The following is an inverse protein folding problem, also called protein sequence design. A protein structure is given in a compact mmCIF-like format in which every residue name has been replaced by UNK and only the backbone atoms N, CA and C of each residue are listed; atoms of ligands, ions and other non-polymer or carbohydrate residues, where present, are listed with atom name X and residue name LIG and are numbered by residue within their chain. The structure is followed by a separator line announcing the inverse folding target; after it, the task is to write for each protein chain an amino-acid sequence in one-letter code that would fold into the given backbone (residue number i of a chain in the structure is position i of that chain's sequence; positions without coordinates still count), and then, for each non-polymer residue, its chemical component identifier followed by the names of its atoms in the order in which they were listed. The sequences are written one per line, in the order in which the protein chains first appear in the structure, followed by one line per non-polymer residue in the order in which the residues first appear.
data_IF_493059911461
#
_entry.id   IF_493059911461
#
_cell.length_a   1.000
_cell.length_b   1.000
_cell.length_c   1.000
_cell.angle_alpha   90.00
_cell.angle_beta   90.00
_cell.angle_gamma   90.00
#
_symmetry.space_group_name_H-M   'P 1'
#
loop_
_entity.id
_entity.type
_entity.pdbx_description
1 polymer ?
#
# COMPACT_ATOMS: atom_id res chain seq x y z
N UNK A 1 -12.70 13.74 42.43
CA UNK A 1 -13.25 13.81 41.33
C UNK A 1 -12.16 14.03 40.34
N UNK A 2 -11.70 15.69 40.79
CA UNK A 2 -10.63 16.22 39.34
C UNK A 2 -9.36 15.31 39.45
N UNK A 3 -8.69 14.87 40.53
CA UNK A 3 -7.68 14.16 40.23
C UNK A 3 -7.78 12.92 39.14
N UNK A 4 -9.03 12.06 39.62
CA UNK A 4 -9.05 10.76 38.31
C UNK A 4 -9.41 11.34 37.35
N UNK A 5 -10.03 12.64 36.52
CA UNK A 5 -9.92 12.82 35.40
C UNK A 5 -8.76 13.36 34.36
N UNK A 6 -7.56 14.08 35.69
CA UNK A 6 -6.34 14.67 35.40
C UNK A 6 -5.66 13.37 34.78
N UNK A 7 -5.78 12.16 35.40
CA UNK A 7 -4.81 10.72 35.11
C UNK A 7 -5.76 9.94 33.91
N UNK A 8 -7.13 9.91 33.92
CA UNK A 8 -7.77 9.24 32.87
C UNK A 8 -7.33 10.27 31.47
N UNK A 9 -7.30 11.15 31.50
CA UNK A 9 -6.87 12.36 30.26
C UNK A 9 -5.25 11.71 29.98
N UNK A 10 -4.58 12.04 31.27
CA UNK A 10 -3.10 11.88 30.89
C UNK A 10 -2.90 10.45 30.27
N UNK A 11 -3.45 9.21 30.86
CA UNK A 11 -3.38 7.81 30.05
C UNK A 11 -3.74 7.92 28.80
N UNK A 12 -4.56 8.43 28.46
CA UNK A 12 -5.37 8.69 26.98
C UNK A 12 -4.67 9.58 26.25
N UNK A 13 -3.83 10.50 26.41
CA UNK A 13 -2.85 11.31 26.12
C UNK A 13 -1.38 10.35 25.55
N UNK A 14 -1.03 9.21 26.69
CA UNK A 14 0.22 8.27 26.54
C UNK A 14 -0.13 7.92 25.44
N UNK A 15 -1.26 6.98 25.47
CA UNK A 15 -1.96 5.98 24.74
C UNK A 15 -1.72 6.59 23.60
N UNK A 16 -2.33 7.71 23.10
CA UNK A 16 -2.00 8.04 21.76
C UNK A 16 -0.64 8.17 21.20
N UNK A 17 0.24 9.23 22.63
CA UNK A 17 1.39 9.14 21.66
C UNK A 17 2.23 8.04 21.62
N UNK A 18 1.63 7.25 22.35
CA UNK A 18 2.22 6.32 21.79
C UNK A 18 1.78 4.97 20.39
N UNK A 19 0.76 5.26 20.40
CA UNK A 19 -0.18 4.89 18.78
C UNK A 19 0.33 5.82 18.32
N UNK A 20 1.06 6.97 18.11
CA UNK A 20 1.61 7.76 17.35
C UNK A 20 2.81 7.18 17.10
N UNK A 21 3.87 7.22 18.15
CA UNK A 21 5.07 6.65 18.12
C UNK A 21 5.40 4.85 17.35
N UNK A 22 4.49 4.17 18.02
CA UNK A 22 4.18 2.88 18.02
C UNK A 22 3.80 2.33 16.09
N UNK A 23 3.43 3.76 15.40
CA UNK A 23 3.41 3.68 14.10
C UNK A 23 4.77 3.98 13.31
N UNK A 24 5.71 4.15 14.05
CA UNK A 24 7.40 4.47 13.26
C UNK A 24 8.02 2.82 13.76
N UNK A 25 7.38 2.36 14.84
CA UNK A 25 8.35 1.03 15.31
C UNK A 25 7.74 -0.18 14.61
N UNK A 26 6.92 -0.24 13.51
CA UNK A 26 6.74 -1.40 12.83
C UNK A 26 7.11 -1.16 11.68
N UNK A 27 7.77 0.19 11.29
CA UNK A 27 8.06 0.41 9.45
C UNK A 27 9.74 0.23 9.48
N UNK A 28 10.05 0.16 10.41
CA UNK A 28 11.99 -0.32 10.80
C UNK A 28 12.30 -1.39 10.26
N UNK A 29 11.72 -2.55 9.62
CA UNK A 29 12.06 -3.76 9.03
C UNK A 29 12.19 -3.46 7.65
N UNK A 30 11.89 -2.93 6.94
CA UNK A 30 12.09 -2.39 5.42
C UNK A 30 13.68 -1.60 4.95
N UNK A 31 14.30 -1.95 4.53
CA UNK A 31 15.42 -1.26 4.23
C UNK A 31 15.19 -0.30 3.98
N UNK A 32 15.81 0.66 4.82
CA UNK A 32 15.75 2.21 4.62
C UNK A 32 16.28 2.81 3.38
N UNK A 33 15.12 3.29 2.93
CA UNK A 33 15.31 4.19 1.60
C UNK A 33 15.44 5.44 2.32
N UNK A 34 16.44 6.34 2.62
CA UNK A 34 16.45 7.60 3.10
C UNK A 34 15.61 8.57 3.67
N UNK A 35 16.57 8.64 4.35
CA UNK A 35 15.46 9.74 5.34
C UNK A 35 15.28 11.00 4.71
N UNK A 36 14.04 11.74 5.02
CA UNK A 36 14.16 13.68 4.50
C UNK A 36 15.80 14.33 4.88
N UNK A 37 16.32 13.69 6.21
CA UNK A 37 17.66 14.03 6.27
C UNK A 37 18.79 13.97 5.58
N UNK A 38 18.83 13.24 4.60
CA UNK A 38 19.70 12.26 4.09
C UNK A 38 19.59 13.19 2.48
N UNK A 39 18.74 14.25 2.19
CA UNK A 39 18.43 14.99 1.20
C UNK A 39 18.96 16.16 1.44
N UNK A 40 19.87 16.53 2.38
CA UNK A 40 20.35 17.99 3.09
C UNK A 40 20.17 19.25 1.73
N UNK A 41 20.87 19.12 0.38
CA UNK A 41 21.29 19.57 -0.39
C UNK A 41 19.64 19.63 -1.20
N UNK A 42 18.67 19.28 -1.43
CA UNK A 42 17.29 19.21 -1.95
C UNK A 42 15.97 20.12 -0.76
N UNK A 43 17.10 20.45 0.20
CA UNK A 43 16.38 20.92 1.55
C UNK A 43 15.22 22.04 1.40
N UNK A 44 15.58 22.77 0.48
CA UNK A 44 14.79 24.61 0.38
C UNK A 44 13.63 23.53 -0.54
N UNK A 45 13.91 23.14 -1.83
CA UNK A 45 12.65 22.38 -2.55
C UNK A 45 11.70 21.55 -2.04
N UNK A 46 12.54 20.41 -1.41
CA UNK A 46 11.46 19.68 -0.13
C UNK A 46 10.94 20.20 1.16
N UNK A 47 11.40 21.03 1.16
CA UNK A 47 10.93 22.18 2.35
C UNK A 47 9.14 22.85 2.09
N UNK A 48 9.25 23.41 0.85
CA UNK A 48 8.09 23.74 -0.64
C UNK A 48 6.90 22.60 -0.58
N UNK A 49 8.11 21.77 -1.42
CA UNK A 49 7.34 20.47 -1.85
C UNK A 49 6.62 19.26 -0.89
N UNK A 50 7.25 18.87 -0.12
CA UNK A 50 6.73 17.83 0.38
C UNK A 50 5.63 18.21 1.86
N UNK A 51 4.74 17.40 1.50
CA UNK A 51 3.67 17.43 2.19
C UNK A 51 3.66 16.24 3.39
N UNK A 52 3.78 16.36 4.65
CA UNK A 52 3.66 15.17 5.82
C UNK A 52 2.03 14.39 5.85
N UNK A 53 1.30 15.26 5.41
CA UNK A 53 -0.18 14.57 5.10
C UNK A 53 -0.42 13.78 4.07
N UNK A 54 0.69 13.67 2.73
CA UNK A 54 0.77 12.85 2.32
C UNK A 54 0.92 11.30 1.92
N UNK A 55 0.16 10.72 1.92
CA UNK A 55 0.64 8.79 2.21
C UNK A 55 1.59 8.45 0.84
N UNK A 56 1.28 8.97 0.07
CA UNK A 56 2.33 8.68 -1.09
C UNK A 56 2.95 9.86 -2.19
N UNK A 57 4.18 10.11 -2.57
CA UNK A 57 4.31 11.54 -2.88
C UNK A 57 5.37 11.20 -4.10
N UNK A 58 4.92 11.86 -5.43
CA UNK A 58 6.76 12.04 -6.16
C UNK A 58 7.02 13.53 -6.44
N UNK A 59 7.79 14.22 -6.75
CA UNK A 59 8.63 15.41 -6.52
C UNK A 59 9.71 15.95 -7.40
N UNK A 60 9.41 16.71 -8.12
CA UNK A 60 10.71 17.07 -9.31
C UNK A 60 11.28 18.01 -9.05
N UNK A 61 12.64 17.64 -8.90
CA UNK A 61 14.26 18.95 -7.97
C UNK A 61 14.37 19.52 -8.69
N UNK A 62 15.00 18.38 -10.12
CA UNK A 62 15.90 18.98 -10.70
C UNK A 62 15.65 18.48 -12.30
N UNK A 63 16.04 19.19 -13.52
CA UNK A 63 16.05 18.65 -14.81
C UNK A 63 14.88 19.44 -15.38
N UNK A 64 13.95 20.03 -15.21
CA UNK A 64 12.61 20.64 -15.66
C UNK A 64 12.77 22.25 -15.07
N UNK A 65 12.32 23.23 -15.66
CA UNK A 65 12.57 24.58 -15.55
C UNK A 65 11.00 24.90 -14.30
N UNK A 66 10.14 23.97 -14.14
CA UNK A 66 9.29 23.96 -12.89
C UNK A 66 9.41 22.99 -11.65
N UNK A 67 9.40 23.43 -10.22
CA UNK A 67 9.06 22.22 -9.99
C UNK A 67 8.33 21.97 -8.94
N UNK A 68 7.07 21.16 -8.77
CA UNK A 68 5.87 20.64 -8.41
C UNK A 68 6.28 18.94 -7.71
N UNK A 69 5.13 18.41 -6.94
CA UNK A 69 4.73 17.41 -6.36
C UNK A 69 3.44 16.86 -7.06
N UNK A 70 3.16 15.50 -7.37
CA UNK A 70 2.25 14.93 -7.28
C UNK A 70 2.25 14.12 -5.88
N UNK A 71 0.61 14.48 -5.47
CA UNK A 71 0.84 14.04 -3.87
C UNK A 71 -0.75 13.31 -3.62
N UNK A 72 -0.86 11.76 -2.99
CA UNK A 72 -1.88 11.56 -2.56
C UNK A 72 -2.07 11.35 -1.35
N UNK A 73 -3.03 12.40 -0.97
CA UNK A 73 -3.11 12.62 0.43
C UNK A 73 -4.23 11.66 1.43
N UNK A 74 -3.67 11.14 2.41
CA UNK A 74 -4.92 10.04 2.29
C UNK A 74 -5.67 11.00 2.92
N UNK A 75 -7.36 10.26 3.17
CA UNK A 75 -8.90 11.29 3.53
C UNK A 75 -8.23 10.87 4.98
N UNK A 76 -9.91 11.26 5.33
CA UNK A 76 -10.33 10.74 6.60
C UNK A 76 -10.18 10.03 6.91
N UNK A 77 -10.12 8.75 8.36
CA UNK A 77 -10.25 7.76 8.90
C UNK A 77 -11.39 7.16 8.73
N UNK A 78 -12.32 8.19 9.37
CA UNK A 78 -13.39 7.63 9.55
C UNK A 78 -14.39 7.13 8.21
N UNK A 79 -14.04 7.44 7.32
CA UNK A 79 -15.07 6.81 5.85
C UNK A 79 -14.05 6.06 5.37
N UNK A 80 -14.49 5.23 4.64
CA UNK A 80 -13.81 4.60 3.59
C UNK A 80 -13.12 5.69 2.75
N UNK A 81 -11.25 5.09 3.09
CA UNK A 81 -10.64 6.23 2.90
C UNK A 81 -10.15 7.25 1.20
N UNK A 82 -10.87 7.95 0.90
CA UNK A 82 -11.02 9.12 0.32
C UNK A 82 -9.54 9.94 -0.18
N UNK A 83 -8.53 9.61 -0.75
CA UNK A 83 -7.64 9.76 -1.13
C UNK A 83 -7.74 11.25 -2.01
N UNK A 84 -6.83 11.72 -1.88
CA UNK A 84 -7.08 13.07 -2.66
C UNK A 84 -5.66 13.10 -3.71
N UNK A 85 -5.75 13.20 -5.05
CA UNK A 85 -4.91 13.32 -5.44
C UNK A 85 -4.34 14.95 -6.40
N UNK A 86 -3.34 15.69 -5.66
CA UNK A 86 -3.10 16.92 -5.64
C UNK A 86 -1.64 17.06 -6.58
N UNK A 87 -1.69 18.03 -7.48
CA UNK A 87 -0.91 18.77 -8.17
C UNK A 87 -0.17 19.96 -6.75
N UNK A 88 0.54 20.52 -7.02
CA UNK A 88 1.29 21.54 -6.29
C UNK A 88 2.55 21.77 -6.90
N UNK A 89 3.23 23.11 -7.28
CA UNK A 89 4.65 23.47 -7.63
C UNK A 89 4.80 24.86 -6.86
N UNK A 90 6.23 25.52 -7.13
CA UNK A 90 6.74 26.33 -6.10
C UNK A 90 6.15 27.61 -6.62
N UNK A 91 5.27 27.94 -7.21
CA UNK A 91 4.67 29.01 -7.60
C UNK A 91 2.92 28.86 -7.18
N UNK A 92 2.88 28.16 -5.95
CA UNK A 92 1.77 27.72 -5.32
C UNK A 92 0.46 27.57 -5.62
N UNK A 93 0.33 27.25 -6.85
CA UNK A 93 -0.41 26.52 -7.59
C UNK A 93 -0.66 25.38 -6.87
N UNK A 94 -2.06 25.00 -6.45
CA UNK A 94 -2.85 23.45 -5.86
C UNK A 94 -3.84 23.33 -7.13
N UNK A 95 -3.56 21.98 -7.56
CA UNK A 95 -4.40 21.39 -8.09
C UNK A 95 -5.30 20.19 -7.43
N UNK A 96 -5.99 19.70 -7.69
CA UNK A 96 -6.41 18.58 -6.63
C UNK A 96 -7.67 17.88 -7.67
N UNK A 97 -7.74 16.72 -8.13
CA UNK A 97 -8.54 15.71 -8.28
C UNK A 97 -8.93 14.50 -7.17
N UNK A 98 -10.27 14.71 -7.25
CA UNK A 98 -11.40 13.26 -6.55
C UNK A 98 -12.13 12.72 -7.67
N UNK A 99 -11.09 11.53 -8.10
CA UNK A 99 -11.17 10.32 -8.85
C UNK A 99 -10.52 9.10 -8.11
N UNK A 100 -11.39 8.18 -7.25
CA UNK A 100 -10.89 7.15 -6.43
C UNK A 100 -10.09 6.28 -7.02
N UNK A 101 -10.53 6.22 -8.14
CA UNK A 101 -10.22 4.82 -9.12
C UNK A 101 -8.45 5.13 -9.49
N UNK A 102 -8.15 6.66 -10.17
CA UNK A 102 -7.30 7.49 -10.24
C UNK A 102 -6.50 7.64 -9.01
N UNK A 103 -6.31 8.12 -7.58
CA UNK A 103 -5.81 7.94 -6.93
C UNK A 103 -4.85 6.64 -6.11
N UNK A 104 -6.24 5.87 -6.40
CA UNK A 104 -5.90 4.03 -5.92
C UNK A 104 -4.84 3.82 -6.72
N UNK A 105 -4.69 3.92 -7.85
CA UNK A 105 -3.95 3.35 -9.07
C UNK A 105 -2.25 4.16 -8.80
N UNK A 106 -2.23 5.64 -8.71
CA UNK A 106 -1.31 6.54 -8.32
C UNK A 106 -0.87 6.14 -6.99
N UNK A 107 -1.38 5.81 -6.04
CA UNK A 107 -1.07 5.72 -4.52
C UNK A 107 0.08 4.64 -4.46
N UNK A 108 -0.79 3.46 -5.18
CA UNK A 108 -0.04 1.95 -5.25
C UNK A 108 1.37 2.22 -6.06
N UNK A 109 1.41 2.66 -7.53
CA UNK A 109 2.44 2.94 -8.31
C UNK A 109 3.61 3.36 -6.92
N UNK A 110 3.54 4.93 -6.86
CA UNK A 110 4.19 5.16 -6.36
C UNK A 110 4.78 4.50 -4.74
N UNK A 111 3.96 4.09 -3.87
CA UNK A 111 3.98 2.70 -2.69
C UNK A 111 5.29 1.80 -3.31
N UNK A 112 5.16 0.95 -4.62
CA UNK A 112 6.25 0.66 -4.75
C UNK A 112 7.15 0.55 -5.58
N UNK A 113 6.88 1.95 -6.22
CA UNK A 113 8.11 2.31 -6.74
C UNK A 113 9.66 2.51 -5.58
N UNK A 114 9.20 3.62 -4.72
CA UNK A 114 9.61 3.30 -3.50
C UNK A 114 10.54 1.97 -3.17
N UNK A 115 9.61 1.06 -2.51
CA UNK A 115 10.20 -0.20 -2.50
C UNK A 115 10.91 -0.93 -3.07
N UNK A 116 11.14 -0.63 -4.44
CA UNK A 116 11.99 -1.29 -4.98
C UNK A 116 13.14 -0.71 -5.88
N UNK A 117 12.89 1.07 -5.07
CA UNK A 117 14.37 1.61 -5.25
C UNK A 117 15.46 1.11 -4.15
N UNK A 118 16.47 0.29 -4.03
CA UNK A 118 17.36 0.18 -3.43
C UNK A 118 18.46 1.15 -4.01
N UNK A 119 19.20 2.14 -2.51
CA UNK A 119 20.15 2.66 -2.88
C UNK A 119 21.25 2.18 -3.74
N UNK A 120 21.91 2.45 -4.67
CA UNK A 120 22.92 1.98 -5.32
C UNK A 120 24.14 3.48 -5.44
N UNK A 121 24.86 3.29 -4.60
CA UNK A 121 25.84 4.60 -4.54
C UNK A 121 26.20 5.31 -5.72
N UNK A 122 26.18 6.82 -5.39
CA UNK A 122 26.38 7.85 -5.95
C UNK A 122 28.15 7.42 -6.85
N UNK A 123 27.68 7.21 -8.31
CA UNK A 123 29.43 7.01 -8.86
C UNK A 123 29.55 7.72 -10.31
N UNK A 124 29.69 8.93 -9.46
CA UNK A 124 31.22 9.91 -9.90
C UNK A 124 31.08 10.44 -11.15
N UNK A 125 31.04 11.78 -11.45
CA UNK A 125 31.42 12.02 -13.07
C UNK A 125 30.67 13.41 -13.71
N UNK A 126 29.86 13.89 -12.34
CA UNK A 126 29.08 15.38 -12.56
C UNK A 126 28.40 15.43 -13.89
N UNK A 127 27.10 15.40 -13.64
CA UNK A 127 25.92 14.85 -14.72
C UNK A 127 24.99 16.40 -14.77
N UNK A 128 24.68 16.17 -16.05
CA UNK A 128 23.13 17.11 -16.52
C UNK A 128 22.18 16.45 -16.17
N UNK A 129 21.25 16.14 -15.40
CA UNK A 129 20.02 15.40 -15.49
C UNK A 129 18.80 15.26 -14.34
N UNK A 130 17.72 14.86 -14.66
CA UNK A 130 16.46 14.85 -13.86
C UNK A 130 16.24 13.98 -12.83
N UNK A 131 16.10 15.17 -11.18
CA UNK A 131 16.14 14.30 -10.09
C UNK A 131 14.89 14.14 -9.90
N UNK A 132 14.13 13.40 -9.35
CA UNK A 132 13.07 13.11 -8.94
C UNK A 132 13.10 12.35 -7.43
N UNK A 133 12.41 13.03 -6.39
CA UNK A 133 12.18 11.81 -5.15
C UNK A 133 11.09 10.93 -5.22
N UNK A 134 10.44 10.06 -4.93
CA UNK A 134 9.08 9.15 -4.11
C UNK A 134 9.90 9.27 -2.59
N UNK A 135 8.43 8.88 -2.24
CA UNK A 135 8.26 8.98 -0.66
C UNK A 135 6.61 7.57 -0.60
N UNK A 136 7.18 6.85 0.26
CA UNK A 136 5.91 6.20 1.02
C UNK A 136 5.41 6.80 2.35
N UNK A 137 5.01 7.64 2.97
CA UNK A 137 5.24 8.55 4.42
C UNK A 137 6.48 9.27 4.79
N UNK A 138 7.22 8.59 5.47
CA UNK A 138 8.59 9.12 5.93
C UNK A 138 9.54 8.19 4.81
N UNK A 139 9.26 7.28 4.47
CA UNK A 139 10.29 6.51 3.62
C UNK A 139 10.23 6.93 2.27
N UNK A 140 12.18 7.51 1.73
CA UNK A 140 12.42 8.59 0.15
C UNK A 140 13.31 7.55 -0.37
N UNK A 141 12.72 7.73 -1.68
CA UNK A 141 13.84 7.34 -2.80
C UNK A 141 14.19 8.30 -3.57
N UNK A 142 15.19 8.55 -4.19
CA UNK A 142 16.10 9.17 -5.08
C UNK A 142 15.85 8.49 -6.48
N UNK A 143 15.52 9.53 -7.37
CA UNK A 143 15.83 8.62 -9.03
C UNK A 143 16.21 9.81 -9.64
N UNK A 144 17.44 9.48 -10.46
CA UNK A 144 17.80 10.14 -11.38
C UNK A 144 18.48 9.87 -12.69
N UNK A 145 17.64 9.96 -13.97
CA UNK A 145 17.83 9.62 -15.18
C UNK A 145 17.89 10.58 -15.97
N UNK A 146 18.78 10.05 -17.29
CA UNK A 146 18.93 10.80 -18.10
C UNK A 146 17.73 11.48 -19.07
N UNK A 147 17.22 12.32 -19.65
CA UNK A 147 16.54 12.60 -20.24
C UNK A 147 16.02 11.89 -22.08
N UNK A 148 17.61 11.45 -22.35
CA UNK A 148 17.70 11.00 -23.73
C UNK A 148 17.35 9.21 -23.79
N UNK A 149 17.40 8.87 -22.46
CA UNK A 149 16.87 7.21 -22.01
C UNK A 149 15.36 6.74 -22.10
N UNK A 150 14.48 7.90 -21.97
CA UNK A 150 13.37 7.60 -21.38
C UNK A 150 11.76 8.08 -22.94
N UNK A 151 12.74 7.38 -23.49
CA UNK A 151 12.09 7.87 -25.04
C UNK A 151 11.41 6.60 -24.99
N UNK A 152 10.66 5.60 -24.18
CA UNK A 152 9.93 4.28 -23.86
C UNK A 152 8.41 5.03 -23.63
N UNK A 153 7.61 5.53 -24.28
CA UNK A 153 6.09 5.47 -23.90
C UNK A 153 5.83 4.52 -23.05
N UNK A 154 5.27 5.08 -21.79
CA UNK A 154 4.81 4.35 -20.75
C UNK A 154 5.37 4.08 -19.72
N UNK A 155 7.07 4.17 -19.70
CA UNK A 155 8.05 4.51 -18.16
C UNK A 155 7.24 4.53 -17.02
N UNK A 156 7.93 5.05 -16.33
CA UNK A 156 7.24 5.57 -14.72
C UNK A 156 7.19 6.34 -14.65
N UNK A 157 8.19 7.52 -15.44
CA UNK A 157 8.08 8.97 -15.55
C UNK A 157 7.09 9.27 -16.15
N UNK A 158 7.35 8.65 -17.56
CA UNK A 158 6.11 9.24 -18.35
C UNK A 158 4.54 9.30 -17.58
N UNK A 159 4.22 7.91 -17.18
CA UNK A 159 3.16 8.13 -16.32
C UNK A 159 2.95 9.14 -15.39
N UNK A 160 4.22 9.24 -14.48
CA UNK A 160 3.70 10.18 -13.53
C UNK A 160 3.55 11.69 -13.76
N UNK A 161 4.21 12.05 -14.99
CA UNK A 161 4.67 13.56 -15.92
C UNK A 161 3.05 13.57 -16.27
N UNK A 162 2.20 12.57 -17.11
CA UNK A 162 1.09 12.94 -17.75
C UNK A 162 0.15 12.65 -16.53
N UNK A 163 0.07 12.28 -15.77
CA UNK A 163 -0.24 12.11 -14.18
C UNK A 163 -0.34 13.73 -13.77
N UNK A 164 0.51 14.16 -13.77
CA UNK A 164 0.97 15.29 -13.34
C UNK A 164 -0.64 16.36 -13.99
N UNK A 165 0.09 16.71 -15.43
CA UNK A 165 -0.87 17.26 -16.24
C UNK A 165 -2.29 16.88 -16.41
N UNK A 166 -2.68 16.00 -16.02
CA UNK A 166 -4.27 15.14 -15.83
C UNK A 166 -4.51 16.04 -14.77
N UNK A 167 -3.81 16.02 -13.52
CA UNK A 167 -4.09 16.64 -12.10
C UNK A 167 -4.45 18.27 -12.51
N UNK A 168 -3.10 18.64 -13.24
CA UNK A 168 -3.57 20.53 -13.38
C UNK A 168 -4.48 20.60 -13.85
N UNK A 169 -4.58 19.90 -14.98
CA UNK A 169 -5.71 20.09 -15.95
C UNK A 169 -7.34 19.81 -15.82
N UNK A 170 -7.27 19.07 -14.79
CA UNK A 170 -8.59 18.60 -14.63
C UNK A 170 -9.15 17.75 -15.24
N UNK A 171 -8.11 16.03 -15.51
CA UNK A 171 -8.27 15.77 -16.51
C UNK A 171 -8.34 13.80 -16.30
N UNK A 172 -9.73 13.37 -15.50
CA UNK A 172 -8.90 11.75 -14.89
C UNK A 172 -9.01 10.70 -16.24
N UNK A 173 -9.57 11.27 -16.86
CA UNK A 173 -9.43 10.42 -18.24
C UNK A 173 -8.30 10.07 -18.89
N UNK A 174 -7.27 10.75 -18.66
CA UNK A 174 -5.57 10.76 -19.36
C UNK A 174 -5.40 9.71 -18.09
N UNK A 175 -5.68 9.94 -17.29
CA UNK A 175 -5.05 8.66 -16.13
C UNK A 175 -5.59 7.37 -15.95
N UNK A 176 -6.73 7.64 -16.63
CA UNK A 176 -7.46 5.88 -16.71
C UNK A 176 -6.96 5.01 -18.33
N UNK A 177 -6.87 6.35 -18.49
CA UNK A 177 -5.95 5.70 -20.33
C UNK A 177 -4.83 5.05 -20.15
N UNK A 178 -3.79 5.20 -19.10
CA UNK A 178 -2.81 4.64 -18.72
C UNK A 178 -2.47 3.84 -17.21
N UNK A 179 -4.30 2.85 -17.08
CA UNK A 179 -4.39 1.93 -15.85
C UNK A 179 -3.73 0.80 -16.06
N UNK A 180 -3.56 0.42 -17.67
CA UNK A 180 -2.56 -0.82 -17.92
C UNK A 180 -1.63 -0.83 -17.83
N UNK A 181 -0.89 0.76 -17.98
CA UNK A 181 0.36 1.13 -17.56
C UNK A 181 1.18 0.73 -16.45
N UNK A 182 0.01 1.55 -16.02
CA UNK A 182 -0.04 1.62 -14.46
C UNK A 182 -0.07 0.41 -13.44
N UNK A 183 -1.03 -0.59 -14.32
CA UNK A 183 -0.63 -1.72 -13.74
C UNK A 183 -0.02 -3.04 -13.36
N UNK A 184 0.66 -2.67 -14.77
CA UNK A 184 1.95 -3.13 -15.47
C UNK A 184 3.11 -2.90 -14.37
N UNK A 185 3.55 -1.73 -14.18
CA UNK A 185 4.51 -1.31 -13.92
C UNK A 185 4.47 -1.32 -12.47
N UNK A 186 3.43 -1.49 -11.63
CA UNK A 186 2.95 -1.59 -10.03
C UNK A 186 3.07 -3.29 -10.02
N UNK A 187 2.58 -3.80 -10.77
CA UNK A 187 3.16 -5.37 -10.81
C UNK A 187 4.51 -5.79 -10.87
N UNK A 188 5.42 -5.30 -11.84
CA UNK A 188 6.53 -5.56 -11.91
C UNK A 188 6.60 -5.00 -10.70
N UNK A 189 6.63 -3.77 -9.92
CA UNK A 189 7.93 -3.37 -8.69
C UNK A 189 6.87 -4.41 -7.88
N UNK A 190 5.90 -4.77 -7.79
CA UNK A 190 5.18 -5.71 -6.41
C UNK A 190 6.33 -7.22 -6.60
N UNK A 191 7.27 -7.53 -7.98
CA UNK A 191 7.53 -8.35 -7.47
C UNK A 191 8.97 -8.98 -7.00
N UNK A 192 9.60 -7.14 -6.19
CA UNK A 192 10.87 -7.20 -5.40
C UNK A 192 10.11 -7.62 -4.25
N UNK A 193 9.08 -7.32 -3.51
CA UNK A 193 8.73 -8.03 -2.21
C UNK A 193 9.19 -8.71 -1.72
N UNK A 194 9.86 -8.67 -0.53
CA UNK A 194 11.14 -9.80 0.01
C UNK A 194 10.12 -10.88 0.54
N UNK A 195 11.14 -12.04 0.55
CA UNK A 195 10.42 -13.24 0.65
C UNK A 195 10.07 -13.81 2.13
N UNK A 196 10.58 -12.86 3.04
CA UNK A 196 10.40 -13.12 4.26
C UNK A 196 8.59 -12.54 5.24
N UNK A 197 8.13 -11.48 4.04
CA UNK A 197 6.43 -11.05 3.95
C UNK A 197 5.86 -11.56 4.06
N UNK A 198 5.76 -13.20 2.87
CA UNK A 198 5.49 -14.00 2.86
C UNK A 198 5.52 -15.20 3.79
N UNK A 199 6.24 -15.21 4.81
CA UNK A 199 6.41 -16.20 5.78
C UNK A 199 4.27 -16.66 6.10
N UNK A 200 4.33 -17.36 7.09
CA UNK A 200 2.94 -17.60 7.33
C UNK A 200 3.06 -18.35 9.12
N UNK A 201 2.07 -16.91 9.86
CA UNK A 201 2.41 -17.27 11.06
C UNK A 201 1.17 -17.52 11.71
N UNK A 202 0.73 -18.65 12.31
CA UNK A 202 -0.40 -19.12 12.63
C UNK A 202 -0.82 -18.72 14.16
N UNK A 203 -1.48 -17.82 14.56
CA UNK A 203 -2.06 -17.38 15.87
C UNK A 203 -3.97 -18.51 16.31
N UNK A 204 -3.88 -18.47 17.46
CA UNK A 204 -5.21 -19.15 17.83
C UNK A 204 -6.14 -17.93 18.23
N UNK A 205 -7.08 -17.52 18.01
CA UNK A 205 -8.58 -16.65 18.36
C UNK A 205 -9.68 -16.97 18.45
N UNK A 206 -10.77 -16.30 18.99
CA UNK A 206 -11.77 -16.07 18.95
C UNK A 206 -12.76 -15.57 17.86
N UNK A 207 -13.19 -16.34 16.63
CA UNK A 207 -14.30 -15.23 15.93
C UNK A 207 -15.36 -16.01 15.08
N UNK A 208 -16.52 -15.08 15.20
CA UNK A 208 -17.83 -15.05 15.63
C UNK A 208 -18.07 -15.81 17.03
N UNK A 209 -17.37 -15.89 18.39
CA UNK A 209 -17.71 -16.78 19.42
C UNK A 209 -17.13 -18.31 19.62
N UNK A 210 -16.67 -18.53 18.18
CA UNK A 210 -16.25 -20.28 18.17
C UNK A 210 -14.77 -19.92 18.33
N UNK A 211 -14.44 -21.05 18.18
CA UNK A 211 -12.37 -21.14 18.79
C UNK A 211 -12.12 -20.94 17.33
N UNK A 212 -11.08 -19.99 17.01
CA UNK A 212 -10.39 -20.21 15.75
C UNK A 212 -8.94 -20.37 15.25
N UNK A 213 -8.27 -21.30 14.45
CA UNK A 213 -6.77 -21.09 13.99
C UNK A 213 -6.89 -20.05 12.95
N UNK A 214 -6.16 -19.12 13.03
CA UNK A 214 -5.57 -18.75 11.70
C UNK A 214 -4.20 -18.74 10.83
N UNK A 215 -3.76 -18.78 9.91
CA UNK A 215 -2.68 -18.57 9.51
C UNK A 215 -2.73 -17.35 8.35
N UNK A 216 -1.97 -16.61 8.77
CA UNK A 216 -1.95 -15.33 8.46
C UNK A 216 -0.50 -14.66 8.20
N UNK A 217 -0.87 -14.03 6.69
CA UNK A 217 0.59 -13.76 6.13
C UNK A 217 0.39 -12.21 5.44
N UNK A 218 1.67 -11.69 4.85
CA UNK A 218 1.96 -10.47 4.25
C UNK A 218 1.69 -8.88 5.30
N UNK A 219 1.78 -9.75 6.11
CA UNK A 219 2.13 -8.30 7.28
C UNK A 219 0.87 -8.53 7.67
N UNK A 220 0.17 -9.58 7.98
CA UNK A 220 -0.94 -9.99 8.65
C UNK A 220 -2.17 -8.87 7.59
N UNK A 221 -2.17 -8.83 6.73
CA UNK A 221 -3.31 -8.67 5.50
C UNK A 221 -3.77 -9.79 4.97
N UNK A 222 -3.46 -11.09 4.99
CA UNK A 222 -4.30 -12.17 4.21
C UNK A 222 -4.07 -13.37 5.63
N UNK A 223 -5.30 -13.67 5.55
CA UNK A 223 -6.17 -14.59 6.90
C UNK A 223 -6.64 -15.77 6.06
N UNK A 224 -6.49 -16.83 6.39
CA UNK A 224 -7.36 -18.34 6.30
C UNK A 224 -7.36 -18.89 7.87
N UNK A 225 -8.86 -18.51 8.41
CA UNK A 225 -9.58 -18.64 9.68
C UNK A 225 -9.99 -19.61 9.50
N UNK A 226 -9.56 -21.21 10.29
CA UNK A 226 -10.34 -22.29 11.00
C UNK A 226 -11.18 -22.12 11.64
N UNK A 227 -12.39 -22.50 11.41
CA UNK A 227 -13.67 -22.32 12.49
C UNK A 227 -13.92 -23.69 12.99
N UNK A 228 -13.93 -24.09 14.59
CA UNK A 228 -14.00 -24.73 15.14
C UNK A 228 -12.63 -25.77 14.55
N UNK A 229 -11.67 -26.09 14.53
CA UNK A 229 -10.93 -27.01 14.18
C UNK A 229 -10.33 -28.11 14.53
N UNK A 230 -10.07 -29.25 14.23
CA UNK A 230 -10.13 -30.61 13.99
C UNK A 230 -8.97 -30.70 14.38
N UNK A 231 -7.97 -30.18 13.74
CA UNK A 231 -6.78 -30.08 13.77
C UNK A 231 -6.05 -29.38 14.50
N UNK A 232 -5.14 -29.60 15.39
CA UNK A 232 -3.93 -28.44 16.04
C UNK A 232 -3.35 -27.66 15.21
N UNK A 233 -2.86 -26.20 15.43
CA UNK A 233 -2.44 -25.30 14.45
C UNK A 233 -1.29 -25.89 13.81
N UNK A 234 -0.65 -26.66 14.67
CA UNK A 234 0.66 -27.06 13.58
C UNK A 234 0.57 -28.32 12.45
N UNK A 235 -0.70 -29.14 12.66
CA UNK A 235 -1.09 -29.91 11.26
C UNK A 235 -1.79 -29.01 10.28
N UNK A 236 -2.61 -27.62 10.51
CA UNK A 236 -3.41 -26.83 9.85
C UNK A 236 -2.26 -25.98 8.81
N UNK A 237 -1.01 -25.50 9.76
CA UNK A 237 0.08 -24.94 9.44
C UNK A 237 1.05 -25.50 8.17
N UNK A 238 1.23 -26.83 8.22
CA UNK A 238 2.15 -28.26 7.87
C UNK A 238 0.82 -28.42 6.48
N UNK A 239 -0.58 -28.34 6.67
CA UNK A 239 -1.34 -28.55 5.51
C UNK A 239 -1.62 -27.59 4.78
N UNK A 240 -1.62 -26.47 5.02
CA UNK A 240 -2.11 -25.37 4.42
C UNK A 240 -1.43 -24.21 4.37
N UNK A 241 -0.27 -23.70 5.16
CA UNK A 241 0.81 -22.79 5.13
C UNK A 241 0.96 -22.63 3.48
N UNK A 242 1.42 -23.58 2.81
CA UNK A 242 1.78 -22.84 1.26
C UNK A 242 0.90 -22.48 0.31
N UNK A 243 -0.17 -23.80 0.53
CA UNK A 243 -1.72 -22.70 0.16
C UNK A 243 -1.53 -21.16 0.29
N UNK A 244 -1.79 -21.11 1.54
CA UNK A 244 -2.33 -19.38 1.79
C UNK A 244 -0.57 -18.77 1.77
N UNK A 245 0.23 -19.11 1.47
CA UNK A 245 0.99 -18.33 0.61
C UNK A 245 0.88 -17.87 -0.91
N UNK A 246 1.03 -19.06 -1.65
CA UNK A 246 0.80 -19.01 -3.03
C UNK A 246 -0.68 -17.87 -3.45
N UNK A 247 -1.65 -18.28 -2.72
CA UNK A 247 -3.34 -17.64 -3.30
C UNK A 247 -3.21 -15.98 -2.53
N UNK A 248 -2.37 -15.82 -1.09
CA UNK A 248 -1.97 -14.26 -0.89
C UNK A 248 -0.86 -13.87 -1.82
N UNK A 249 0.34 -14.59 -2.37
CA UNK A 249 0.93 -13.62 -3.34
C UNK A 249 0.06 -13.21 -4.69
N UNK A 250 -0.71 -14.57 -5.10
CA UNK A 250 -1.06 -13.84 -6.41
C UNK A 250 -2.55 -13.08 -6.29
N UNK A 251 -2.88 -12.62 -4.97
CA UNK A 251 -4.01 -11.77 -4.81
C UNK A 251 -2.65 -10.05 -4.74
N UNK A 252 -1.75 -10.01 -4.14
CA UNK A 252 -0.92 -9.11 -3.96
C UNK A 252 -0.64 -8.55 -5.62
N UNK A 253 0.00 -9.88 -6.41
CA UNK A 253 0.46 -9.54 -7.78
C UNK A 253 -0.85 -8.44 -8.63
N UNK A 254 -2.36 -9.03 -8.13
CA UNK A 254 -3.24 -8.83 -9.37
C UNK A 254 -4.18 -7.80 -8.84
N UNK A 255 -4.04 -7.29 -7.23
CA UNK A 255 -4.60 -6.50 -7.22
C UNK A 255 -4.09 -5.45 -6.18
N UNK A 256 -5.03 -4.70 -6.07
CA UNK A 256 -5.05 -3.23 -5.27
C UNK A 256 -5.14 -3.20 -3.43
N UNK A 257 -5.20 -4.54 -3.41
CA UNK A 257 -6.58 -4.88 -2.14
C UNK A 257 -4.92 -4.67 -0.70
N UNK A 258 -4.10 -5.57 -0.37
CA UNK A 258 -3.33 -5.37 -0.15
C UNK A 258 -2.78 -4.99 0.27
N UNK A 259 -2.38 -3.18 -0.55
CA UNK A 259 -1.59 -2.50 -0.34
C UNK A 259 -1.54 -1.50 0.36
N UNK A 260 -2.75 -1.07 0.88
CA UNK A 260 -3.29 -0.43 1.76
C UNK A 260 -4.07 -0.52 3.26
N UNK A 261 -3.48 -1.86 3.44
CA UNK A 261 -3.97 -2.32 5.19
C UNK A 261 -5.22 -2.81 4.78
N UNK A 262 -5.84 -3.27 4.15
CA UNK A 262 -7.47 -3.68 3.83
C UNK A 262 -6.72 -5.40 3.98
N UNK A 263 -7.46 -5.73 5.07
CA UNK A 263 -7.56 -7.66 5.50
C UNK A 263 -8.22 -8.05 4.44
N UNK A 264 -7.83 -9.15 4.21
CA UNK A 264 -8.41 -10.47 3.25
C UNK A 264 -8.68 -11.28 4.14
N UNK A 265 -10.09 -11.91 4.43
CA UNK A 265 -10.36 -13.33 5.49
C UNK A 265 -10.90 -14.05 5.11
N UNK A 266 -10.50 -15.55 4.92
CA UNK A 266 -11.06 -16.49 4.25
C UNK A 266 -11.37 -17.59 5.37
N UNK A 267 -13.21 -17.53 5.70
CA UNK A 267 -12.97 -18.06 6.60
C UNK A 267 -13.64 -19.20 6.29
N UNK A 268 -12.82 -20.56 7.02
CA UNK A 268 -13.43 -21.91 6.66
C UNK A 268 -14.31 -22.60 7.83
N UNK A 269 -15.73 -22.97 7.18
CA UNK A 269 -17.04 -23.84 8.19
C UNK A 269 -16.64 -25.54 7.40
N UNK A 270 -17.28 -25.76 8.67
CA UNK A 270 -17.34 -26.97 8.38
C UNK A 270 -18.77 -27.49 7.46
N UNK A 271 -19.40 -26.55 8.14
CA UNK A 271 -20.91 -26.54 7.43
C UNK A 271 -20.83 -26.06 5.96
N UNK A 272 -22.55 -26.46 5.64
CA UNK A 272 -22.25 -25.76 3.93
C UNK A 272 -22.36 -23.98 3.90
N UNK A 273 -21.93 -23.48 3.48
CA UNK A 273 -21.96 -21.69 3.21
C UNK A 273 -23.28 -22.03 2.70
N UNK A 274 -23.83 -21.07 3.07
CA UNK A 274 -24.76 -19.73 2.96
C UNK A 274 -24.35 -19.16 1.69
N UNK A 275 -25.18 -19.87 0.66
CA UNK A 275 -24.46 -18.23 -0.94
C UNK A 275 -24.66 -16.79 -0.39
N UNK A 276 -26.14 -16.32 0.49
CA UNK A 276 -25.75 -15.07 0.97
C UNK A 276 -24.94 -14.41 1.74
N UNK A 277 -24.21 -15.33 2.16
CA UNK A 277 -23.25 -15.18 3.38
C UNK A 277 -21.62 -15.62 2.65
N UNK A 278 -21.78 -16.20 1.22
CA UNK A 278 -20.20 -16.10 0.57
C UNK A 278 -19.13 -15.06 0.52
N UNK A 279 -19.51 -13.87 0.53
CA UNK A 279 -19.08 -12.74 0.38
C UNK A 279 -19.62 -11.34 1.88
N UNK A 280 -18.77 -11.00 2.19
CA UNK A 280 -18.94 -9.65 2.98
C UNK A 280 -17.69 -8.91 2.57
N UNK A 281 -17.75 -6.95 2.75
CA UNK A 281 -17.30 -6.62 3.09
C UNK A 281 -17.66 -5.22 4.46
N UNK A 282 -16.77 -5.38 5.50
CA UNK A 282 -17.16 -5.03 6.72
C UNK A 282 -15.74 -3.89 7.22
N UNK A 283 -16.09 -2.99 7.51
CA UNK A 283 -14.56 -2.35 8.44
C UNK A 283 -13.61 -2.36 7.55
N UNK A 284 -13.47 -2.31 6.48
CA UNK A 284 -11.84 -2.61 5.39
C UNK A 284 -11.63 -3.95 5.46
N UNK A 285 -12.61 -4.85 5.83
CA UNK A 285 -12.07 -6.29 5.49
C UNK A 285 -13.12 -6.71 4.60
N UNK A 286 -12.32 -7.82 3.70
CA UNK A 286 -12.82 -8.53 3.29
C UNK A 286 -13.46 -10.17 3.95
N UNK A 287 -14.18 -10.98 3.71
CA UNK A 287 -14.46 -11.92 4.24
C UNK A 287 -15.23 -12.76 2.91
N UNK A 288 -14.57 -13.69 2.70
CA UNK A 288 -14.78 -14.71 2.17
C UNK A 288 -14.84 -16.06 2.88
N UNK A 289 -16.54 -16.58 2.54
CA UNK A 289 -16.83 -18.11 3.81
C UNK A 289 -16.80 -19.47 2.60
N UNK A 290 -15.92 -19.92 2.83
CA UNK A 290 -16.06 -21.53 1.96
C UNK A 290 -15.83 -22.71 2.92
N UNK A 291 -16.04 -23.55 2.44
CA UNK A 291 -15.91 -25.41 3.16
C UNK A 291 -14.74 -25.11 3.26
N UNK A 292 -13.81 -26.61 3.53
CA UNK A 292 -12.67 -27.26 3.66
C UNK A 292 -12.38 -27.70 2.24
N UNK A 293 -13.29 -28.10 1.72
CA UNK A 293 -13.23 -28.73 1.01
C UNK A 293 -12.97 -28.06 -0.82
N UNK A 294 -13.51 -26.75 -0.55
CA UNK A 294 -13.15 -25.41 -1.33
C UNK A 294 -11.94 -25.09 -1.57
N UNK A 295 -11.04 -25.50 -0.17
CA UNK A 295 -9.67 -24.39 0.32
C UNK A 295 -8.95 -25.45 -0.69
N UNK A 296 -8.88 -24.88 -1.89
CA UNK A 296 -7.85 -25.08 -3.34
C UNK A 296 -7.53 -23.86 -3.89
N UNK A 297 -6.21 -23.81 -4.35
CA UNK A 297 -6.09 -22.16 -4.69
C UNK A 297 -6.81 -22.06 -5.95
N UNK A 298 -7.28 -23.22 -7.19
CA UNK A 298 -8.03 -22.76 -8.32
C UNK A 298 -9.65 -21.90 -7.84
N UNK A 299 -10.06 -22.57 -6.89
CA UNK A 299 -11.22 -22.30 -6.42
C UNK A 299 -11.06 -20.76 -5.83
N UNK A 300 -9.84 -20.47 -4.77
CA UNK A 300 -10.00 -19.56 -4.08
C UNK A 300 -9.83 -18.26 -5.44
N UNK A 301 -8.89 -18.75 -5.94
CA UNK A 301 -8.42 -17.65 -7.36
C UNK A 301 -9.99 -17.26 -7.88
N UNK A 302 -10.90 -18.11 -7.94
CA UNK A 302 -11.46 -17.72 -8.91
C UNK A 302 -12.57 -16.92 -8.18
N UNK A 303 -13.23 -17.39 -6.59
CA UNK A 303 -13.56 -16.17 -5.70
C UNK A 303 -13.28 -15.01 -5.51
N UNK A 304 -11.58 -14.71 -5.87
CA UNK A 304 -10.99 -13.44 -5.97
C UNK A 304 -11.36 -12.45 -7.05
N UNK A 305 -11.21 -13.28 -8.05
CA UNK A 305 -11.62 -12.58 -9.18
C UNK A 305 -13.39 -12.37 -9.50
N UNK A 306 -14.03 -13.02 -9.13
CA UNK A 306 -15.62 -13.00 -8.58
C UNK A 306 -16.59 -11.60 -7.90
N UNK A 307 -15.63 -11.48 -6.79
CA UNK A 307 -15.85 -10.39 -5.51
C UNK A 307 -14.50 -9.51 -4.93
N UNK A 308 -13.35 -9.62 -5.22
CA UNK A 308 -12.57 -8.47 -5.19
C UNK A 308 -12.59 -8.16 -5.98
N UNK A 309 -11.98 -8.28 -7.31
CA UNK A 309 -11.66 -7.89 -8.83
C UNK A 309 -12.08 -7.68 -9.79
N UNK A 310 -13.62 -7.29 -9.73
CA UNK A 310 -14.42 -6.66 -10.34
C UNK A 310 -14.56 -5.12 -10.69
#
# INVERSE_FOLDING_TARGET
MKESNITFVKSVLLLLLLFLVGREIQAQSRFSPCSKLDYELYAPILNELYNPLAAEQYIVAEGESEKYALQVIDGSRLSERTYILAYKDLKGNKKELTDSLCQMKIASLLRYAVLSSTPFVRRKLGIRHKTCFFFDLQDGAEYTFRKEEEHGRGGLIDVLETSCEAVKNNKPELIRQLIPQIDSLTRHFKTFELAESWNVSTSESYAYSFPCTQLSTHYSGFHVCFLRPVLTPDELSNKYGQLTQRVAKWLFLNSNILDFTRSVYINVSREKVDENKRFSYSYGHYYINVTEDELTESKLIALFKTYLLR
#
